data_IF_929560075626
#
_entry.id   IF_929560075626
#
_cell.length_a   1.000
_cell.length_b   1.000
_cell.length_c   1.000
_cell.angle_alpha   90.00
_cell.angle_beta   90.00
_cell.angle_gamma   90.00
#
_symmetry.space_group_name_H-M   'P 1'
#
loop_
_entity.id
_entity.type
_entity.pdbx_description
1 polymer ?
#
# COMPACT_ATOMS: atom_id res chain seq x y z
N UNK A 1 5.15 4.75 5.36
CA UNK A 1 4.02 5.72 6.08
C UNK A 1 5.46 7.26 5.46
N UNK A 2 6.75 7.53 5.47
CA UNK A 2 7.63 7.89 5.30
C UNK A 2 7.32 9.34 4.07
N UNK A 3 6.66 9.17 2.93
CA UNK A 3 5.82 10.13 1.44
C UNK A 3 4.53 10.70 2.45
N UNK A 4 3.82 10.37 3.21
CA UNK A 4 3.45 11.36 3.55
C UNK A 4 3.33 11.90 4.99
N UNK A 5 4.32 11.40 5.91
CA UNK A 5 5.02 12.27 6.55
C UNK A 5 5.69 13.74 6.46
N UNK A 6 6.74 12.94 4.95
CA UNK A 6 7.11 14.27 4.73
C UNK A 6 6.03 15.69 3.47
N UNK A 7 5.05 14.83 3.52
CA UNK A 7 4.28 15.58 2.44
C UNK A 7 3.47 16.67 3.55
N UNK A 8 3.25 16.14 4.78
CA UNK A 8 3.23 17.36 5.78
C UNK A 8 3.90 17.54 6.70
N UNK A 9 4.84 17.58 6.29
CA UNK A 9 6.38 18.71 6.58
C UNK A 9 5.96 19.63 5.96
N UNK A 10 6.18 19.30 4.98
CA UNK A 10 6.21 20.77 3.49
C UNK A 10 5.21 21.47 3.80
N UNK A 11 3.96 21.09 4.33
CA UNK A 11 3.12 21.92 4.29
C UNK A 11 1.94 21.43 2.78
N UNK A 12 2.15 20.41 2.21
CA UNK A 12 0.67 19.97 1.66
C UNK A 12 -0.78 20.09 1.70
N UNK A 13 -1.45 20.73 1.12
CA UNK A 13 -2.80 21.22 1.53
C UNK A 13 -3.81 19.65 1.18
N UNK A 14 -3.26 18.89 0.66
CA UNK A 14 -4.25 17.72 0.51
C UNK A 14 -3.15 16.39 -0.02
N UNK A 15 -2.88 14.97 0.49
CA UNK A 15 -2.52 14.17 0.32
C UNK A 15 -3.56 13.38 -0.69
N UNK A 16 -3.19 12.87 -2.03
CA UNK A 16 -3.71 11.91 -2.76
C UNK A 16 -3.50 10.22 -2.61
N UNK A 17 -4.25 9.46 -2.41
CA UNK A 17 -3.50 8.10 -2.48
C UNK A 17 -4.71 6.73 -3.30
N UNK A 18 -3.64 6.12 -3.46
CA UNK A 18 -5.02 4.99 -3.74
C UNK A 18 -4.56 3.74 -2.58
N UNK A 19 -6.07 2.71 -2.82
CA UNK A 19 -6.56 2.06 -1.68
C UNK A 19 -7.05 0.61 -2.59
N UNK A 20 -6.72 -0.39 -2.28
CA UNK A 20 -7.12 -1.73 -2.48
C UNK A 20 -7.60 -2.99 -1.69
N UNK A 21 -8.40 -3.51 -1.44
CA UNK A 21 -8.75 -4.61 -0.62
C UNK A 21 -7.89 -6.26 -0.72
N UNK A 22 -7.43 -6.38 0.99
CA UNK A 22 -6.80 -7.71 0.84
C UNK A 22 -8.07 -8.87 0.59
N UNK A 23 -7.67 -10.04 0.65
CA UNK A 23 -8.79 -10.92 0.24
C UNK A 23 -9.47 -11.11 1.32
N UNK A 24 -8.81 -11.04 2.66
CA UNK A 24 -9.86 -10.71 3.55
C UNK A 24 -10.89 -9.27 3.98
N UNK A 25 -10.56 -8.03 2.94
CA UNK A 25 -11.34 -7.38 3.38
C UNK A 25 -11.04 -5.92 4.04
N UNK A 26 -9.18 -6.02 4.26
CA UNK A 26 -8.43 -5.16 4.65
C UNK A 26 -8.12 -4.08 3.88
N UNK A 27 -8.28 -3.14 3.85
CA UNK A 27 -8.12 -2.01 3.30
C UNK A 27 -6.36 -1.49 3.11
N UNK A 28 -5.67 -1.52 2.50
CA UNK A 28 -4.42 -1.74 2.35
C UNK A 28 -3.79 -0.19 1.11
N UNK A 29 -2.52 0.56 1.24
CA UNK A 29 -2.44 1.86 0.43
C UNK A 29 -1.32 1.02 -0.41
N UNK A 30 -2.19 1.00 -1.67
CA UNK A 30 -1.21 0.24 -3.09
C UNK A 30 -1.40 0.96 -3.83
N UNK A 31 -1.08 1.40 -5.12
CA UNK A 31 -1.35 2.40 -6.68
C UNK A 31 -1.86 0.94 -7.06
N UNK A 32 -0.52 -0.33 -7.49
CA UNK A 32 -0.43 -1.01 -8.34
C UNK A 32 -1.66 -2.06 -8.03
N UNK A 33 -2.16 -2.91 -8.47
CA UNK A 33 -3.10 -4.26 -8.54
C UNK A 33 -2.09 -5.22 -7.82
N UNK A 34 -1.11 -5.18 -8.30
CA UNK A 34 0.26 -6.32 -7.77
C UNK A 34 1.42 -5.49 -7.31
N UNK A 35 1.80 -6.51 -6.11
CA UNK A 35 2.76 -6.25 -5.49
C UNK A 35 4.38 -6.23 -6.32
N UNK A 36 4.82 -6.35 -7.67
CA UNK A 36 5.49 -6.74 -8.57
C UNK A 36 6.38 -5.38 -8.37
N UNK A 37 5.77 -4.40 -9.01
CA UNK A 37 6.78 -2.82 -8.77
C UNK A 37 7.44 -2.59 -7.73
N UNK A 38 6.41 -2.83 -6.59
CA UNK A 38 7.44 -2.28 -5.09
C UNK A 38 7.83 -3.16 -4.39
N UNK A 39 7.26 -4.58 -4.86
CA UNK A 39 8.11 -5.95 -3.57
C UNK A 39 8.79 -6.65 -4.38
N UNK A 40 8.83 -6.83 -5.59
CA UNK A 40 9.24 -7.27 -6.57
C UNK A 40 8.62 -8.97 -6.14
N UNK A 41 7.40 -8.96 -5.78
CA UNK A 41 6.37 -10.30 -5.52
C UNK A 41 5.68 -10.60 -6.45
N UNK A 42 5.36 -11.28 -8.09
CA UNK A 42 4.25 -11.88 -8.50
C UNK A 42 2.96 -12.22 -7.74
N UNK A 43 2.33 -11.10 -6.69
CA UNK A 43 1.12 -11.80 -6.34
C UNK A 43 0.34 -10.51 -6.57
N UNK A 44 -1.02 -10.68 -6.59
CA UNK A 44 -1.99 -9.51 -6.55
C UNK A 44 -2.80 -9.06 -5.47
N UNK A 45 -2.73 -8.39 -4.88
CA UNK A 45 -3.28 -7.58 -3.43
C UNK A 45 -4.42 -8.49 -3.08
N UNK A 46 -5.60 -8.64 -4.15
CA UNK A 46 -7.13 -9.01 -3.47
C UNK A 46 -6.82 -10.66 -3.40
N UNK A 47 -5.73 -11.43 -3.66
CA UNK A 47 -5.36 -12.66 -3.42
C UNK A 47 -4.90 -13.05 -2.08
N UNK A 48 -4.28 -11.64 -1.31
CA UNK A 48 -4.01 -12.25 -0.27
C UNK A 48 -4.27 -11.54 1.06
N UNK A 49 -4.55 -12.10 2.06
CA UNK A 49 -4.76 -12.25 3.47
C UNK A 49 -3.98 -10.44 3.58
N UNK A 50 -4.59 -10.00 4.86
CA UNK A 50 -3.62 -9.29 5.45
C UNK A 50 -2.43 -9.06 6.16
N UNK A 51 -2.08 -10.24 6.54
CA UNK A 51 -1.08 -11.14 7.51
C UNK A 51 -0.25 -11.68 6.51
N UNK A 52 -0.61 -11.65 5.15
CA UNK A 52 0.53 -11.61 4.15
C UNK A 52 1.25 -10.66 3.41
N UNK A 53 0.14 -9.74 3.55
CA UNK A 53 0.54 -8.07 3.12
C UNK A 53 1.60 -7.79 3.81
N UNK A 54 0.81 -7.22 4.89
CA UNK A 54 1.82 -6.97 6.41
C UNK A 54 3.03 -7.48 6.50
N UNK A 55 3.72 -8.34 5.84
CA UNK A 55 4.64 -9.04 5.93
C UNK A 55 5.95 -8.21 5.40
N UNK A 56 5.42 -7.40 3.79
CA UNK A 56 6.19 -7.33 2.75
C UNK A 56 6.67 -5.26 3.34
N UNK A 57 7.99 -5.02 3.60
CA UNK A 57 8.28 -4.15 3.92
C UNK A 57 8.51 -3.52 5.69
N UNK A 58 9.49 -2.42 5.66
CA UNK A 58 9.91 -2.46 7.28
C UNK A 58 8.35 -1.24 7.32
#
# INVERSE_FOLDING_TARGET
MSAFMHAVEVGAHAIETDIHLSRDGVVVLSHDATLKRCFGVDKRVIDCDWKCLSAYGP
#
